data_IF_489673622358
#
_entry.id   IF_489673622358
#
_cell.length_a   1.000
_cell.length_b   1.000
_cell.length_c   1.000
_cell.angle_alpha   90.00
_cell.angle_beta   90.00
_cell.angle_gamma   90.00
#
_symmetry.space_group_name_H-M   'P 1'
#
loop_
_entity.id
_entity.type
_entity.pdbx_description
1 polymer ?
#
# COMPACT_ATOMS: atom_id res chain seq x y z
N UNK A 1 46.70 -3.92 2.96
CA UNK A 1 45.87 -4.54 3.60
C UNK A 1 44.40 -4.61 3.20
N UNK A 2 44.11 -5.44 2.41
CA UNK A 2 42.44 -5.58 1.77
C UNK A 2 41.79 -5.95 2.70
N UNK A 3 40.23 -5.31 3.04
CA UNK A 3 39.47 -4.91 3.86
C UNK A 3 38.69 -6.41 3.66
N UNK A 4 38.84 -7.33 4.89
CA UNK A 4 37.77 -8.58 4.83
C UNK A 4 36.54 -8.08 4.99
N UNK A 5 35.74 -8.69 3.45
CA UNK A 5 34.04 -8.42 4.05
C UNK A 5 33.67 -9.40 4.75
N UNK A 6 32.64 -8.44 5.18
CA UNK A 6 31.69 -9.43 6.27
C UNK A 6 31.22 -10.63 5.64
N UNK A 7 31.04 -11.37 6.50
CA UNK A 7 30.09 -12.89 5.95
C UNK A 7 28.98 -12.23 4.77
N UNK A 8 28.38 -11.65 5.45
CA UNK A 8 26.75 -10.97 4.99
C UNK A 8 27.06 -10.29 3.56
N UNK A 9 28.06 -9.55 3.29
CA UNK A 9 29.37 -9.26 2.26
C UNK A 9 29.47 -10.09 1.00
N UNK A 10 30.06 -11.00 1.27
CA UNK A 10 30.15 -12.27 0.75
C UNK A 10 29.34 -12.76 0.10
N UNK A 11 27.99 -12.87 0.65
CA UNK A 11 26.61 -13.71 0.26
C UNK A 11 25.89 -12.51 -0.44
N UNK A 12 26.53 -11.35 -0.36
CA UNK A 12 25.77 -10.25 -1.55
C UNK A 12 26.16 -10.38 -2.56
N UNK A 13 27.49 -9.96 -2.40
CA UNK A 13 28.31 -10.48 -3.50
C UNK A 13 28.31 -11.84 -4.67
N UNK A 14 27.88 -12.88 -4.14
CA UNK A 14 27.61 -14.23 -4.49
C UNK A 14 26.09 -13.92 -4.95
N UNK A 15 24.98 -13.83 -4.52
CA UNK A 15 23.93 -13.20 -5.11
C UNK A 15 23.60 -12.48 -6.20
N UNK A 16 24.48 -11.45 -6.39
CA UNK A 16 24.74 -10.20 -6.99
C UNK A 16 25.93 -10.83 -8.25
N UNK A 17 26.35 -12.07 -8.17
CA UNK A 17 27.12 -12.68 -9.33
C UNK A 17 26.47 -13.26 -10.05
N UNK A 18 25.59 -14.42 -9.50
CA UNK A 18 24.54 -15.54 -9.77
C UNK A 18 23.33 -14.83 -10.21
N UNK A 19 22.83 -13.51 -10.44
CA UNK A 19 21.70 -13.08 -11.39
C UNK A 19 22.15 -13.00 -12.67
N UNK A 20 20.91 -13.75 -13.61
CA UNK A 20 21.77 -13.47 -14.88
C UNK A 20 20.94 -12.16 -15.33
N UNK A 21 21.89 -11.47 -15.13
CA UNK A 21 22.16 -10.27 -16.19
C UNK A 21 22.35 -10.39 -17.26
N UNK A 22 21.21 -10.59 -18.54
CA UNK A 22 20.59 -11.07 -19.77
C UNK A 22 21.95 -10.20 -20.57
N UNK A 23 22.93 -10.53 -20.63
CA UNK A 23 23.55 -9.97 -21.85
C UNK A 23 23.08 -9.46 -23.06
N UNK A 24 22.74 -8.14 -23.79
CA UNK A 24 22.19 -7.89 -24.60
C UNK A 24 22.61 -8.33 -25.95
N UNK A 25 22.84 -9.22 -25.87
CA UNK A 25 22.97 -10.17 -27.40
C UNK A 25 22.90 -11.45 -28.04
N UNK A 26 21.13 -11.90 -28.54
CA UNK A 26 21.14 -12.75 -29.53
C UNK A 26 19.70 -12.86 -29.31
N UNK A 27 19.48 -12.80 -31.12
CA UNK A 27 18.62 -13.57 -31.43
C UNK A 27 17.14 -12.12 -31.46
N UNK A 28 17.47 -11.22 -32.58
CA UNK A 28 16.91 -10.89 -33.70
C UNK A 28 17.56 -11.14 -34.77
N UNK A 29 17.56 -11.90 -35.99
CA UNK A 29 18.18 -11.85 -36.96
C UNK A 29 16.98 -10.82 -38.01
N UNK A 30 17.58 -10.20 -38.89
CA UNK A 30 16.93 -9.28 -39.96
C UNK A 30 16.51 -8.37 -39.80
N UNK A 31 17.47 -7.46 -39.87
CA UNK A 31 17.37 -5.78 -40.40
C UNK A 31 18.32 -4.94 -41.25
N UNK A 32 18.45 -5.03 -42.55
CA UNK A 32 19.33 -3.90 -43.40
C UNK A 32 19.85 -2.79 -42.75
N UNK A 33 21.44 -2.56 -43.01
CA UNK A 33 21.76 -1.57 -43.43
C UNK A 33 22.10 -0.10 -42.82
N UNK A 34 23.16 -0.20 -42.30
CA UNK A 34 24.16 1.16 -42.50
C UNK A 34 23.22 2.36 -41.58
N UNK A 35 24.15 3.10 -40.20
CA UNK A 35 24.53 4.08 -39.90
C UNK A 35 25.91 4.12 -38.85
N UNK A 36 26.43 4.90 -39.02
CA UNK A 36 28.16 4.98 -37.71
C UNK A 36 27.34 5.97 -37.28
N UNK A 37 27.61 6.41 -35.89
CA UNK A 37 26.89 7.16 -34.85
C UNK A 37 28.29 7.23 -33.85
N UNK A 38 29.58 8.53 -34.11
CA UNK A 38 30.13 8.98 -33.01
C UNK A 38 29.86 9.23 -31.96
N UNK A 39 30.31 8.85 -30.92
CA UNK A 39 30.18 9.85 -29.61
C UNK A 39 30.18 9.38 -28.49
N UNK A 40 30.55 8.79 -27.97
CA UNK A 40 30.24 8.42 -26.15
C UNK A 40 31.93 8.61 -25.78
N UNK A 41 31.69 9.85 -24.98
CA UNK A 41 32.86 9.29 -24.10
C UNK A 41 33.08 8.26 -22.76
N UNK A 42 34.41 8.12 -22.57
CA UNK A 42 34.49 7.20 -21.00
C UNK A 42 34.59 7.88 -19.88
N UNK A 43 33.56 8.25 -18.58
CA UNK A 43 33.86 8.92 -17.76
C UNK A 43 35.07 7.92 -16.92
N UNK A 44 36.01 8.65 -16.43
CA UNK A 44 37.12 8.10 -15.44
C UNK A 44 36.56 8.57 -14.11
N UNK A 45 35.80 7.77 -13.08
CA UNK A 45 36.10 7.67 -11.69
C UNK A 45 36.70 7.99 -11.30
N UNK A 46 37.28 9.00 -10.71
CA UNK A 46 38.61 9.28 -9.71
C UNK A 46 37.93 8.71 -8.05
N UNK A 47 38.89 7.81 -7.61
CA UNK A 47 38.83 7.50 -6.18
C UNK A 47 39.84 8.27 -5.10
N UNK A 48 39.68 9.26 -5.02
CA UNK A 48 40.60 10.20 -4.07
C UNK A 48 40.42 9.34 -2.31
N UNK A 49 40.98 8.73 -2.24
CA UNK A 49 41.63 8.61 -0.55
C UNK A 49 42.91 9.39 -0.19
N UNK A 50 42.29 10.31 1.48
CA UNK A 50 43.67 11.27 1.53
C UNK A 50 43.04 12.05 2.42
N UNK A 51 43.30 11.22 4.27
CA UNK A 51 44.26 11.29 4.99
C UNK A 51 43.48 12.51 6.02
N UNK A 52 43.69 12.27 7.26
CA UNK A 52 43.92 12.80 8.46
C UNK A 52 45.13 13.43 9.04
N UNK A 53 45.27 13.98 9.98
CA UNK A 53 45.83 14.94 10.72
C UNK A 53 46.36 16.24 10.82
N UNK A 54 46.75 17.13 11.76
CA UNK A 54 46.45 17.03 13.23
C UNK A 54 45.88 18.87 13.49
N UNK A 55 45.85 19.12 14.49
CA UNK A 55 45.88 20.01 15.30
C UNK A 55 46.72 21.17 15.48
N UNK A 56 46.82 22.16 15.67
CA UNK A 56 47.67 23.03 15.90
C UNK A 56 47.54 24.61 16.10
N UNK A 57 47.78 24.99 17.52
CA UNK A 57 47.56 26.51 18.26
C UNK A 57 48.28 27.31 17.84
N UNK A 58 47.74 28.73 18.10
CA UNK A 58 48.29 30.10 17.81
C UNK A 58 47.01 30.84 17.72
N UNK A 59 46.21 31.74 18.64
CA UNK A 59 47.42 33.53 19.55
C UNK A 59 46.66 34.13 18.45
N UNK A 60 45.86 34.76 19.20
CA UNK A 60 45.64 36.34 19.01
C UNK A 60 45.30 37.01 18.03
N UNK A 61 44.34 37.98 17.72
CA UNK A 61 44.55 39.44 17.23
C UNK A 61 43.28 40.52 17.90
N UNK A 62 43.40 41.43 18.60
CA UNK A 62 42.75 42.38 19.06
C UNK A 62 42.31 43.33 17.92
N UNK A 63 41.34 43.32 17.86
CA UNK A 63 40.66 44.87 17.13
C UNK A 63 39.67 45.35 17.74
N UNK A 64 39.88 46.50 18.30
CA UNK A 64 39.17 47.32 18.85
C UNK A 64 38.28 47.98 17.67
N UNK A 65 36.57 48.16 17.99
CA UNK A 65 35.82 49.34 17.35
C UNK A 65 34.91 49.38 18.49
N UNK A 66 35.21 50.78 17.56
CA UNK A 66 34.74 52.12 18.07
C UNK A 66 33.22 52.05 18.35
N UNK A 67 32.92 52.80 19.75
CA UNK A 67 31.46 53.13 20.39
C UNK A 67 30.91 54.41 19.36
N UNK A 68 29.90 53.93 18.48
CA UNK A 68 29.17 55.09 17.89
C UNK A 68 28.20 55.54 18.63
N UNK A 69 28.14 56.50 19.66
CA UNK A 69 26.39 56.68 20.34
C UNK A 69 25.66 57.91 19.30
N UNK A 70 24.76 57.09 18.93
CA UNK A 70 23.96 58.17 17.58
C UNK A 70 23.00 57.59 16.85
N UNK A 71 22.51 56.37 17.44
CA UNK A 71 21.60 55.95 16.31
C UNK A 71 20.22 55.67 17.23
N UNK A 72 19.04 56.28 17.10
CA UNK A 72 18.06 55.85 17.53
C UNK A 72 17.15 54.66 17.55
N UNK A 73 16.47 53.72 18.01
CA UNK A 73 16.55 52.59 17.34
C UNK A 73 14.82 52.59 16.81
N UNK A 74 14.86 51.94 15.65
CA UNK A 74 13.68 52.26 14.58
C UNK A 74 12.63 51.23 15.40
N UNK A 75 11.13 51.51 15.49
CA UNK A 75 10.50 50.73 16.40
C UNK A 75 10.94 49.30 15.76
N UNK A 76 10.80 48.30 16.61
CA UNK A 76 10.32 46.94 16.55
C UNK A 76 9.01 46.47 15.96
N UNK A 77 9.25 46.00 14.41
CA UNK A 77 8.07 45.85 13.54
C UNK A 77 8.36 44.40 13.85
N UNK A 78 6.91 44.13 14.29
CA UNK A 78 6.47 42.56 14.66
C UNK A 78 6.86 41.35 13.86
N UNK A 79 7.64 40.33 14.11
CA UNK A 79 8.11 39.82 12.92
C UNK A 79 6.70 39.07 12.96
N UNK A 80 6.09 39.39 11.77
CA UNK A 80 4.94 38.30 11.62
C UNK A 80 5.95 36.83 11.19
N UNK A 81 6.21 35.86 11.85
CA UNK A 81 6.26 34.76 11.21
C UNK A 81 5.19 34.37 10.43
N UNK A 82 5.30 34.09 9.01
CA UNK A 82 4.32 33.48 7.84
C UNK A 82 4.22 32.25 8.63
N UNK A 83 2.97 31.94 8.92
CA UNK A 83 2.45 30.59 9.40
C UNK A 83 2.91 29.15 8.80
N UNK A 84 4.08 28.68 9.25
CA UNK A 84 4.52 27.45 8.43
C UNK A 84 3.66 26.69 7.90
N UNK A 85 3.80 26.53 6.17
CA UNK A 85 3.54 25.03 5.63
C UNK A 85 2.29 24.52 6.18
N UNK A 86 0.90 25.03 5.52
CA UNK A 86 -0.12 23.89 5.02
C UNK A 86 -0.12 22.96 5.62
N UNK A 87 -1.08 22.62 6.92
CA UNK A 87 -1.07 21.53 7.59
C UNK A 87 -2.48 20.59 6.44
N UNK A 88 -1.88 20.19 5.31
CA UNK A 88 -2.81 19.82 4.41
C UNK A 88 -3.37 18.27 5.26
N UNK A 89 -4.98 18.65 5.87
CA UNK A 89 -6.06 18.15 6.22
C UNK A 89 -6.06 16.83 5.33
N UNK A 90 -4.92 15.31 5.63
CA UNK A 90 -5.40 14.00 4.72
C UNK A 90 -7.38 13.83 5.00
N UNK A 91 -7.66 14.13 4.54
CA UNK A 91 -9.00 13.55 4.42
C UNK A 91 -9.06 12.23 4.40
N UNK A 92 -9.49 11.73 5.45
CA UNK A 92 -9.41 9.85 5.43
C UNK A 92 -10.38 9.86 4.54
N UNK A 93 -10.18 9.21 3.95
CA UNK A 93 -11.04 7.81 3.02
C UNK A 93 -12.05 7.01 3.67
N UNK A 94 -13.20 7.90 3.32
CA UNK A 94 -14.08 7.25 4.11
C UNK A 94 -14.30 5.58 3.72
N UNK A 95 -14.83 4.74 4.68
CA UNK A 95 -14.81 3.55 4.34
C UNK A 95 -16.38 2.73 4.56
N UNK A 96 -16.97 2.97 3.31
CA UNK A 96 -18.26 2.71 3.15
C UNK A 96 -19.41 1.65 3.87
N UNK A 97 -17.94 0.68 3.17
CA UNK A 97 -18.45 -0.95 3.65
C UNK A 97 -18.05 -1.49 5.31
N UNK A 98 -17.18 -0.99 5.66
CA UNK A 98 -16.74 -0.91 7.42
C UNK A 98 -17.46 -0.43 7.72
N UNK A 99 -18.46 1.00 7.41
CA UNK A 99 -19.52 0.91 8.36
C UNK A 99 -20.65 1.25 8.27
N UNK A 100 -21.06 0.09 7.31
CA UNK A 100 -22.57 -0.42 6.80
C UNK A 100 -22.51 -1.66 7.29
N UNK A 101 -21.17 -2.60 7.66
CA UNK A 101 -21.23 -3.99 8.67
C UNK A 101 -21.32 -2.81 10.01
N UNK A 102 -20.35 -1.72 10.30
CA UNK A 102 -20.85 -1.46 11.71
C UNK A 102 -22.48 -1.16 12.16
N UNK A 103 -23.30 -0.80 11.36
CA UNK A 103 -24.38 -0.39 11.08
C UNK A 103 -25.18 -1.84 11.62
N UNK A 104 -24.64 -2.63 10.90
CA UNK A 104 -25.43 -3.92 10.96
C UNK A 104 -24.78 -4.87 12.43
N UNK A 105 -26.09 -6.34 12.80
CA UNK A 105 -25.94 -6.72 14.17
C UNK A 105 -24.67 -8.01 14.49
N UNK A 106 -23.54 -7.49 13.05
CA UNK A 106 -22.48 -8.63 13.10
C UNK A 106 -21.05 -8.24 12.67
N UNK A 107 -21.11 -7.61 14.30
CA UNK A 107 -19.83 -6.92 15.01
C UNK A 107 -18.38 -8.27 14.59
N UNK A 108 -18.61 -9.14 14.70
CA UNK A 108 -17.45 -10.49 14.19
C UNK A 108 -17.17 -10.52 12.77
N UNK A 109 -17.66 -9.93 11.78
CA UNK A 109 -17.37 -9.78 10.35
C UNK A 109 -16.29 -7.94 10.09
N UNK A 110 -16.57 -7.29 10.83
CA UNK A 110 -16.50 -5.94 10.97
C UNK A 110 -15.06 -6.02 10.90
N UNK A 111 -14.05 -5.76 10.25
CA UNK A 111 -12.71 -5.89 10.14
C UNK A 111 -11.71 -4.61 11.48
N UNK A 112 -11.22 -5.59 11.94
CA UNK A 112 -10.67 -5.06 13.08
C UNK A 112 -10.59 -3.48 12.93
N UNK A 113 -11.54 -2.50 13.12
CA UNK A 113 -11.17 -1.02 12.84
C UNK A 113 -9.48 -0.96 13.57
N UNK A 114 -9.08 -0.06 11.80
CA UNK A 114 -7.84 -0.23 11.96
C UNK A 114 -7.11 0.25 12.98
N UNK A 115 -7.07 -0.38 14.04
CA UNK A 115 -6.69 -0.19 15.48
C UNK A 115 -6.01 1.55 15.27
N UNK A 116 -6.58 2.47 16.23
CA UNK A 116 -5.92 3.77 16.30
C UNK A 116 -4.28 3.19 17.26
N UNK A 117 -3.44 2.17 16.66
CA UNK A 117 -2.30 2.46 16.42
C UNK A 117 -2.03 3.78 15.23
N UNK A 118 -2.04 4.93 15.74
CA UNK A 118 -1.21 5.90 15.44
C UNK A 118 -0.12 5.83 15.24
N UNK A 119 0.66 6.29 14.09
CA UNK A 119 1.67 5.52 13.83
C UNK A 119 2.74 5.95 13.89
N UNK A 120 3.33 5.12 15.21
CA UNK A 120 4.23 5.84 16.28
C UNK A 120 5.87 5.62 15.80
N UNK A 121 5.65 4.96 14.38
CA UNK A 121 7.08 5.01 13.78
C UNK A 121 7.84 6.22 13.57
N UNK A 122 6.85 7.20 13.84
CA UNK A 122 7.35 8.77 13.58
C UNK A 122 7.22 9.67 14.96
N UNK A 123 7.03 8.61 16.38
CA UNK A 123 7.44 9.64 17.14
C UNK A 123 8.32 9.22 17.55
N UNK A 124 9.53 10.40 17.22
CA UNK A 124 10.68 9.68 18.10
C UNK A 124 10.57 10.06 18.91
N UNK A 125 10.64 8.67 20.21
CA UNK A 125 10.47 9.04 21.54
C UNK A 125 11.34 9.72 22.58
N UNK A 126 12.70 10.11 21.85
CA UNK A 126 13.31 11.44 22.79
C UNK A 126 12.90 12.64 22.50
N UNK A 127 11.83 13.36 21.51
CA UNK A 127 11.16 14.51 21.58
C UNK A 127 9.92 14.39 22.89
N UNK A 128 10.88 15.71 23.71
CA UNK A 128 10.35 15.70 25.04
C UNK A 128 8.70 16.28 25.11
N UNK A 129 8.04 16.91 23.60
CA UNK A 129 7.25 17.46 23.35
C UNK A 129 6.16 16.47 22.18
N UNK A 130 6.87 14.88 21.93
CA UNK A 130 6.02 14.32 21.18
C UNK A 130 4.57 13.68 21.96
N UNK A 131 4.21 13.70 23.26
CA UNK A 131 3.40 13.50 23.75
C UNK A 131 2.30 14.54 23.96
N UNK A 132 3.00 15.70 24.02
CA UNK A 132 2.12 17.05 24.05
C UNK A 132 1.51 17.13 22.47
N UNK A 133 1.89 17.19 21.75
CA UNK A 133 1.77 16.86 20.14
C UNK A 133 0.83 15.84 20.14
N UNK A 134 1.20 15.06 20.67
CA UNK A 134 -0.42 13.97 20.63
C UNK A 134 -1.52 13.58 20.74
N UNK A 135 -1.58 14.62 22.31
CA UNK A 135 -2.99 14.83 23.16
C UNK A 135 -3.37 15.73 21.88
N UNK A 136 -2.65 17.04 20.96
CA UNK A 136 -3.41 18.27 20.37
C UNK A 136 -3.75 16.93 19.15
N UNK A 137 -2.98 16.11 18.49
CA UNK A 137 -3.48 15.91 17.42
C UNK A 137 -4.46 14.79 17.60
N UNK A 138 -4.86 13.82 18.63
CA UNK A 138 -5.47 12.83 19.06
C UNK A 138 -6.73 13.76 19.36
N UNK A 139 -6.87 14.62 20.08
CA UNK A 139 -8.39 15.86 20.50
C UNK A 139 -8.79 15.92 19.14
N UNK A 140 -8.11 16.74 17.77
CA UNK A 140 -8.17 16.94 16.73
C UNK A 140 -8.70 16.26 15.68
N UNK A 141 -8.25 14.57 15.93
CA UNK A 141 -9.18 13.83 15.25
C UNK A 141 -10.59 13.12 16.14
N UNK A 142 -10.30 12.90 17.17
CA UNK A 142 -11.34 12.92 18.02
C UNK A 142 -12.68 14.00 17.73
N UNK A 143 -12.37 15.37 17.13
CA UNK A 143 -13.38 16.47 17.12
C UNK A 143 -13.38 16.21 15.43
N UNK A 144 -12.82 15.24 14.68
CA UNK A 144 -12.86 15.77 13.10
C UNK A 144 -13.46 13.77 13.07
N UNK A 145 -14.63 13.55 13.97
CA UNK A 145 -15.52 12.19 14.04
C UNK A 145 -16.74 12.72 12.92
N UNK A 146 -16.73 12.02 11.82
CA UNK A 146 -17.53 12.48 11.00
C UNK A 146 -18.71 12.78 10.97
N UNK A 147 -19.23 13.57 9.90
CA UNK A 147 -20.72 14.21 10.03
C UNK A 147 -21.23 12.77 9.49
N UNK A 148 -22.52 12.24 10.46
CA UNK A 148 -23.48 11.03 10.04
C UNK A 148 -23.72 11.14 9.01
N UNK A 149 -23.58 10.34 7.99
CA UNK A 149 -23.90 9.83 6.27
C UNK A 149 -24.34 11.21 5.57
N UNK A 150 -23.63 12.53 5.91
CA UNK A 150 -24.34 13.50 4.75
C UNK A 150 -24.11 13.39 3.62
N UNK A 151 -24.71 12.19 2.59
CA UNK A 151 -25.03 13.05 1.39
C UNK A 151 -23.49 13.37 0.20
N UNK A 152 -22.58 12.67 0.89
CA UNK A 152 -21.97 13.16 -0.50
C UNK A 152 -21.74 12.77 -1.90
N UNK A 153 -22.36 13.27 -2.85
CA UNK A 153 -22.56 12.39 -4.40
C UNK A 153 -22.01 12.10 -4.99
N UNK A 154 -21.07 10.99 -4.04
CA UNK A 154 -19.69 10.60 -4.49
C UNK A 154 -20.32 9.11 -5.03
N UNK A 155 -20.29 8.72 -6.18
CA UNK A 155 -20.30 7.76 -7.21
C UNK A 155 -18.84 6.44 -6.99
N UNK A 156 -19.36 5.56 -6.03
CA UNK A 156 -18.75 4.55 -5.80
C UNK A 156 -18.97 3.14 -5.56
N UNK A 157 -18.31 2.54 -6.35
CA UNK A 157 -18.56 0.88 -6.55
C UNK A 157 -18.83 0.67 -4.45
N UNK A 158 -18.44 0.73 -4.19
CA UNK A 158 -18.13 0.43 -2.56
C UNK A 158 -19.44 1.18 -1.60
N UNK A 159 -19.63 2.09 -2.44
CA UNK A 159 -20.06 3.07 -1.55
C UNK A 159 -22.39 2.36 -1.88
N UNK A 160 -22.46 1.90 -3.25
CA UNK A 160 -23.88 1.32 -4.03
C UNK A 160 -23.50 0.00 -3.31
N UNK A 161 -22.44 -0.70 -2.86
CA UNK A 161 -23.08 -1.87 -2.26
C UNK A 161 -23.14 -1.97 -1.03
N UNK A 162 -22.54 -0.68 0.13
CA UNK A 162 -22.42 -0.43 1.00
C UNK A 162 -23.60 -0.86 1.40
N UNK A 163 -24.50 0.39 0.75
CA UNK A 163 -26.10 0.55 0.67
C UNK A 163 -26.89 -0.55 0.69
N UNK A 164 -26.63 -1.61 -0.15
CA UNK A 164 -27.31 -3.24 -0.58
C UNK A 164 -26.70 -3.71 0.67
N UNK A 165 -25.59 -3.22 1.54
CA UNK A 165 -26.01 -4.44 2.79
C UNK A 165 -26.43 -3.93 3.63
N UNK A 166 -26.60 -2.69 3.89
CA UNK A 166 -27.45 -1.81 5.08
C UNK A 166 -28.74 -2.31 5.01
N UNK A 167 -29.23 -2.23 3.82
CA UNK A 167 -31.00 -2.18 3.43
C UNK A 167 -30.89 -4.38 3.65
N UNK A 168 -30.26 -5.16 3.50
CA UNK A 168 -30.14 -6.23 3.08
C UNK A 168 -30.78 -7.04 5.00
N UNK A 169 -29.88 -5.76 5.86
CA UNK A 169 -29.46 -6.42 7.01
C UNK A 169 -30.78 -5.99 7.63
N UNK A 170 -31.43 -4.24 7.35
CA UNK A 170 -32.55 -3.67 7.96
C UNK A 170 -33.82 -4.71 7.77
N UNK A 171 -33.49 -5.88 6.66
CA UNK A 171 -35.12 -6.61 6.35
C UNK A 171 -34.74 -7.82 7.06
N UNK A 172 -33.08 -8.01 7.30
CA UNK A 172 -33.48 -9.69 8.63
C UNK A 172 -33.88 -9.11 9.72
N UNK A 173 -33.25 -8.27 10.58
CA UNK A 173 -34.07 -7.71 11.74
C UNK A 173 -35.51 -7.17 11.52
N UNK A 174 -36.06 -6.90 10.64
CA UNK A 174 -37.85 -6.70 10.48
C UNK A 174 -38.28 -7.38 10.28
N UNK A 175 -38.41 -9.12 10.63
CA UNK A 175 -38.79 -10.05 10.74
C UNK A 175 -40.13 -9.98 10.57
N UNK A 176 -41.10 -9.93 9.33
CA UNK A 176 -42.27 -11.00 9.19
C UNK A 176 -43.45 -10.07 8.15
N UNK A 177 -43.76 -9.16 7.98
CA UNK A 177 -44.84 -8.73 7.62
C UNK A 177 -44.45 -7.63 6.25
N UNK A 178 -43.35 -7.68 5.53
CA UNK A 178 -42.82 -6.66 4.42
C UNK A 178 -41.97 -7.28 3.78
N UNK A 179 -42.47 -8.62 3.05
CA UNK A 179 -42.07 -9.22 2.32
C UNK A 179 -41.00 -8.91 0.85
N UNK A 180 -42.31 -8.23 0.21
CA UNK A 180 -42.09 -7.91 -1.30
C UNK A 180 -41.48 -6.69 -1.53
N UNK A 181 -41.03 -5.47 -1.00
CA UNK A 181 -40.53 -4.48 -1.23
C UNK A 181 -38.96 -4.87 -2.21
N UNK A 182 -38.86 -5.14 -2.98
CA UNK A 182 -37.35 -5.49 -3.51
C UNK A 182 -36.34 -4.22 -3.62
N UNK A 183 -35.32 -3.99 -3.06
CA UNK A 183 -34.32 -2.68 -3.02
C UNK A 183 -34.49 -2.15 -4.58
N UNK A 184 -34.36 -1.10 -4.59
CA UNK A 184 -34.78 -0.14 -6.47
C UNK A 184 -33.08 0.36 -5.38
N UNK A 185 -32.40 0.38 -6.67
CA UNK A 185 -31.45 0.96 -6.75
C UNK A 185 -31.98 2.46 -7.06
N UNK A 186 -31.32 3.85 -7.07
CA UNK A 186 -31.63 4.94 -7.71
C UNK A 186 -30.99 4.75 -8.67
N UNK A 187 -31.98 5.77 -9.66
CA UNK A 187 -31.49 5.76 -11.46
C UNK A 187 -30.48 6.00 -11.90
N UNK A 188 -29.76 7.02 -10.69
CA UNK A 188 -28.19 7.27 -11.16
C UNK A 188 -27.07 6.30 -11.03
N UNK A 189 -27.59 5.53 -9.33
CA UNK A 189 -26.65 4.49 -9.76
C UNK A 189 -26.72 3.18 -10.56
N UNK A 190 -27.87 2.95 -10.66
CA UNK A 190 -27.73 1.96 -12.02
C UNK A 190 -27.05 2.58 -13.73
N UNK A 191 -27.46 3.31 -13.48
CA UNK A 191 -26.61 3.96 -14.85
C UNK A 191 -25.44 4.27 -14.75
N UNK A 192 -24.88 4.33 -13.61
CA UNK A 192 -23.34 4.38 -12.89
C UNK A 192 -23.07 2.73 -13.38
N UNK A 193 -23.50 1.91 -12.69
CA UNK A 193 -23.15 0.23 -12.66
C UNK A 193 -23.04 -0.42 -14.45
N UNK A 194 -24.44 0.28 -15.03
CA UNK A 194 -24.33 0.19 -16.54
C UNK A 194 -23.29 0.65 -17.33
N UNK A 195 -22.97 1.74 -16.56
CA UNK A 195 -21.99 2.43 -17.66
C UNK A 195 -20.17 1.91 -17.54
N UNK A 196 -20.35 0.77 -16.28
CA UNK A 196 -18.68 0.04 -15.68
C UNK A 196 -19.44 -1.55 -16.03
N UNK A 197 -20.21 -1.59 -17.03
CA UNK A 197 -20.30 -2.91 -17.36
C UNK A 197 -21.44 -4.46 -16.48
N UNK A 198 -21.50 -3.58 -15.10
CA UNK A 198 -22.24 -4.50 -13.67
C UNK A 198 -23.56 -4.34 -13.74
N UNK A 199 -24.04 -5.30 -13.29
CA UNK A 199 -25.79 -5.59 -13.03
C UNK A 199 -25.85 -5.31 -11.65
N UNK A 200 -27.25 -4.70 -11.01
CA UNK A 200 -27.84 -4.89 -9.94
C UNK A 200 -27.17 -6.61 -9.15
N UNK A 201 -27.62 -7.23 -10.10
CA UNK A 201 -27.37 -8.77 -9.60
C UNK A 201 -25.82 -9.09 -9.13
N UNK A 202 -24.87 -8.43 -9.70
CA UNK A 202 -23.73 -8.62 -9.49
C UNK A 202 -23.18 -7.47 -8.04
N UNK A 203 -23.65 -6.32 -7.80
CA UNK A 203 -23.58 -5.30 -6.43
C UNK A 203 -24.21 -6.35 -5.01
N UNK A 204 -25.44 -6.99 -5.46
CA UNK A 204 -26.19 -7.88 -4.88
C UNK A 204 -25.41 -9.10 -4.09
N UNK A 205 -24.93 -9.79 -5.17
CA UNK A 205 -23.48 -10.68 -4.87
C UNK A 205 -22.76 -9.99 -4.16
N UNK A 206 -21.97 -9.22 -4.19
CA UNK A 206 -20.47 -8.16 -3.69
C UNK A 206 -21.07 -8.24 -2.21
N UNK A 207 -22.28 -7.83 -2.35
CA UNK A 207 -22.85 -7.11 -0.87
C UNK A 207 -22.98 -9.00 -0.07
N UNK A 208 -23.81 -10.13 -0.61
CA UNK A 208 -23.47 -11.03 -0.28
C UNK A 208 -22.14 -12.15 0.49
N UNK A 209 -21.30 -11.36 -0.20
CA UNK A 209 -19.91 -11.75 0.27
C UNK A 209 -19.41 -10.91 0.88
N UNK A 210 -19.71 -9.58 1.26
CA UNK A 210 -19.02 -8.66 2.18
C UNK A 210 -19.44 -9.34 3.69
N UNK A 211 -20.98 -9.32 3.34
CA UNK A 211 -21.88 -9.92 4.60
C UNK A 211 -21.79 -11.05 5.05
N UNK A 212 -21.09 -12.05 4.90
CA UNK A 212 -21.26 -13.25 4.64
C UNK A 212 -20.36 -13.59 5.98
N UNK A 213 -20.99 -13.89 7.28
CA UNK A 213 -20.22 -14.49 8.49
C UNK A 213 -18.79 -15.46 8.54
N UNK A 214 -19.10 -16.57 7.72
CA UNK A 214 -17.87 -17.61 7.34
C UNK A 214 -17.10 -16.71 6.49
N UNK A 215 -15.79 -16.50 6.82
CA UNK A 215 -15.03 -16.05 5.75
C UNK A 215 -14.52 -17.49 4.84
N UNK A 216 -14.66 -18.52 4.99
CA UNK A 216 -14.34 -19.24 3.89
C UNK A 216 -15.82 -20.04 2.77
N UNK A 217 -17.00 -19.30 3.61
CA UNK A 217 -17.93 -18.98 2.36
C UNK A 217 -18.02 -17.75 1.53
N UNK A 218 -17.56 -16.62 2.15
CA UNK A 218 -17.36 -15.79 1.28
C UNK A 218 -16.10 -15.97 0.32
N UNK A 219 -15.34 -16.73 0.68
CA UNK A 219 -14.25 -17.03 -0.46
C UNK A 219 -15.02 -17.67 -1.46
N UNK A 220 -15.36 -18.76 -1.21
CA UNK A 220 -15.88 -19.54 -1.94
C UNK A 220 -17.14 -19.14 -2.81
N UNK A 221 -17.73 -18.21 -2.39
CA UNK A 221 -19.05 -17.50 -3.35
C UNK A 221 -17.99 -16.50 -4.17
N UNK A 222 -17.01 -15.87 -3.72
CA UNK A 222 -16.01 -15.01 -4.55
C UNK A 222 -15.53 -15.98 -5.70
N UNK A 223 -15.18 -17.27 -5.48
CA UNK A 223 -14.74 -18.16 -6.73
C UNK A 223 -15.48 -18.28 -7.48
N UNK A 224 -16.89 -19.23 -7.02
CA UNK A 224 -18.13 -19.25 -7.61
C UNK A 224 -18.67 -18.55 -9.04
N UNK A 225 -18.31 -16.91 -8.56
CA UNK A 225 -18.48 -16.15 -9.16
C UNK A 225 -17.60 -15.37 -10.07
N UNK A 226 -16.48 -15.89 -10.14
CA UNK A 226 -15.13 -15.85 -10.92
C UNK A 226 -14.76 -16.96 -11.95
N UNK A 227 -15.42 -18.04 -11.69
CA UNK A 227 -15.19 -19.38 -12.47
C UNK A 227 -16.69 -18.67 -13.36
N UNK A 228 -17.84 -18.31 -13.05
CA UNK A 228 -18.80 -17.63 -14.25
C UNK A 228 -18.14 -16.74 -15.27
N UNK A 229 -17.07 -16.39 -14.87
CA UNK A 229 -16.37 -15.44 -16.17
C UNK A 229 -16.26 -14.15 -15.52
N UNK A 230 -17.17 -13.80 -14.64
CA UNK A 230 -17.81 -12.22 -13.54
C UNK A 230 -16.21 -12.35 -12.63
N UNK A 231 -15.55 -11.13 -13.04
CA UNK A 231 -15.01 -10.59 -12.39
C UNK A 231 -15.64 -9.80 -11.05
N UNK A 232 -15.49 -9.89 -9.67
CA UNK A 232 -15.95 -9.18 -8.83
C UNK A 232 -14.38 -8.25 -8.73
N UNK A 233 -15.11 -6.60 -8.22
CA UNK A 233 -13.85 -5.28 -8.00
C UNK A 233 -12.90 -6.19 -6.75
N UNK A 234 -11.98 -5.47 -6.92
CA UNK A 234 -10.72 -5.44 -6.31
C UNK A 234 -10.68 -5.17 -4.77
N UNK A 235 -11.51 -4.25 -4.97
CA UNK A 235 -12.04 -3.47 -3.26
C UNK A 235 -12.35 -4.74 -2.62
N UNK A 236 -13.62 -5.47 -2.83
CA UNK A 236 -14.04 -7.03 -2.44
C UNK A 236 -12.92 -8.22 -1.87
N UNK A 237 -12.60 -8.24 -2.81
CA UNK A 237 -10.87 -8.71 -2.64
C UNK A 237 -9.87 -8.44 -1.54
N UNK A 238 -9.87 -7.06 -1.68
CA UNK A 238 -9.32 -6.74 -1.04
C UNK A 238 -10.07 -6.15 0.90
N UNK A 239 -10.93 -6.32 0.81
CA UNK A 239 -12.07 -6.27 1.82
C UNK A 239 -11.98 -7.79 2.65
N UNK A 240 -12.24 -8.88 1.87
CA UNK A 240 -11.93 -10.27 2.27
C UNK A 240 -10.55 -10.34 3.29
N UNK A 241 -9.24 -10.17 2.39
CA UNK A 241 -8.26 -9.94 3.22
C UNK A 241 -8.17 -9.08 4.22
N UNK A 242 -9.03 -7.92 4.56
CA UNK A 242 -9.20 -7.35 5.81
C UNK A 242 -9.88 -7.99 6.88
N UNK A 243 -10.43 -9.41 6.49
CA UNK A 243 -11.07 -10.01 7.75
C UNK A 243 -9.92 -10.57 8.96
N UNK A 244 -10.11 -10.24 10.09
CA UNK A 244 -9.69 -10.45 11.34
C UNK A 244 -8.90 -12.19 11.27
N UNK A 245 -10.34 -12.97 11.03
CA UNK A 245 -10.25 -14.49 10.81
C UNK A 245 -9.90 -14.77 9.62
N UNK A 246 -9.23 -15.20 9.27
CA UNK A 246 -8.70 -16.11 8.02
C UNK A 246 -7.88 -17.37 8.29
N UNK A 247 -8.37 -18.78 8.11
CA UNK A 247 -7.85 -19.79 8.45
C UNK A 247 -6.82 -20.30 6.82
N UNK A 248 -5.99 -20.70 6.78
CA UNK A 248 -5.40 -21.27 6.18
C UNK A 248 -5.81 -21.92 5.00
N UNK A 249 -6.57 -22.67 4.80
CA UNK A 249 -7.22 -23.46 3.55
C UNK A 249 -7.74 -22.16 3.32
N UNK A 250 -8.75 -21.26 3.51
CA UNK A 250 -9.35 -20.18 2.88
C UNK A 250 -8.30 -19.20 2.66
N UNK A 251 -6.86 -18.90 3.11
CA UNK A 251 -6.61 -18.31 2.98
C UNK A 251 -5.60 -18.66 1.70
N UNK A 252 -5.60 -19.92 0.93
CA UNK A 252 -4.60 -20.92 -0.08
C UNK A 252 -5.91 -20.43 -1.29
N UNK A 253 -7.31 -20.83 -0.95
CA UNK A 253 -8.19 -20.45 -1.91
C UNK A 253 -8.52 -19.13 -2.31
N UNK A 254 -8.16 -18.06 -1.41
CA UNK A 254 -8.44 -16.79 -1.58
C UNK A 254 -7.17 -16.44 -2.12
N UNK A 255 -5.60 -16.85 -1.63
CA UNK A 255 -4.52 -16.59 -2.18
C UNK A 255 -4.58 -17.09 -4.38
N UNK A 256 -4.91 -18.02 -4.83
CA UNK A 256 -5.08 -18.53 -5.82
C UNK A 256 -6.27 -17.56 -6.79
N UNK A 257 -6.89 -16.85 -6.33
CA UNK A 257 -7.93 -15.66 -6.70
C UNK A 257 -7.18 -14.59 -7.02
N UNK A 258 -6.18 -14.11 -5.81
CA UNK A 258 -5.12 -12.87 -6.66
C UNK A 258 -4.98 -13.10 -7.31
N UNK A 259 -4.22 -14.67 -7.63
CA UNK A 259 -3.17 -14.55 -9.04
C UNK A 259 -4.26 -14.57 -10.02
N UNK A 260 -5.32 -14.99 -10.03
CA UNK A 260 -6.30 -15.10 -11.49
C UNK A 260 -6.69 -13.48 -11.61
N UNK A 261 -6.67 -12.39 -10.25
CA UNK A 261 -7.15 -11.25 -10.40
C UNK A 261 -5.75 -10.81 -11.14
N UNK A 262 -4.25 -10.77 -10.66
CA UNK A 262 -3.73 -9.93 -10.97
C UNK A 262 -3.04 -10.13 -12.60
N UNK A 263 -3.39 -11.77 -13.07
CA UNK A 263 -3.30 -12.07 -14.32
C UNK A 263 -4.65 -11.03 -15.30
N UNK A 264 -6.18 -11.35 -14.77
CA UNK A 264 -6.85 -11.20 -15.78
C UNK A 264 -7.07 -9.32 -15.67
N UNK A 265 -6.77 -8.57 -14.81
CA UNK A 265 -6.68 -7.01 -14.64
C UNK A 265 -5.47 -6.74 -15.52
N UNK A 266 -4.40 -7.48 -15.88
CA UNK A 266 -3.29 -7.05 -16.00
C UNK A 266 -3.49 -7.01 -18.04
N UNK A 267 -4.35 -7.93 -18.25
CA UNK A 267 -5.04 -8.39 -19.55
C UNK A 267 -5.69 -7.68 -20.56
N UNK A 268 -5.91 -6.22 -19.93
CA UNK A 268 -6.70 -5.10 -20.68
C UNK A 268 -8.51 -5.42 -21.02
N UNK A 269 -9.02 -6.17 -20.87
CA UNK A 269 -10.50 -6.82 -20.24
C UNK A 269 -11.21 -5.67 -20.30
N UNK A 270 -11.06 -4.89 -19.26
CA UNK A 270 -11.76 -3.34 -18.71
C UNK A 270 -11.01 -2.37 -18.48
N UNK A 271 -9.68 -2.16 -19.35
CA UNK A 271 -9.05 -0.71 -19.11
C UNK A 271 -8.81 -0.29 -17.80
N UNK A 272 -9.14 -1.03 -16.35
CA UNK A 272 -8.81 -1.03 -14.98
C UNK A 272 -7.22 -1.70 -14.77
N UNK A 273 -6.28 -0.70 -14.89
CA UNK A 273 -4.65 -1.64 -14.35
C UNK A 273 -5.03 -1.26 -12.80
N UNK A 274 -4.07 -2.47 -12.32
CA UNK A 274 -4.01 -2.27 -10.86
C UNK A 274 -2.80 -1.47 -10.48
N UNK A 275 -3.16 -0.53 -10.02
CA UNK A 275 -2.40 0.54 -9.18
C UNK A 275 -1.24 -0.01 -8.22
N UNK A 276 0.30 0.88 -8.42
CA UNK A 276 1.41 0.23 -7.26
C UNK A 276 0.77 0.13 -5.43
N UNK A 277 -0.08 1.16 -5.58
CA UNK A 277 -0.72 1.28 -3.79
C UNK A 277 -2.04 0.07 -4.13
N UNK A 278 -2.56 -0.48 -4.58
CA UNK A 278 -3.18 -1.61 -4.46
C UNK A 278 -2.87 -2.95 -4.54
N UNK A 279 -1.63 -2.76 -5.40
CA UNK A 279 -0.98 -4.16 -5.65
C UNK A 279 0.16 -4.31 -4.18
N UNK A 280 0.54 -3.02 -3.54
CA UNK A 280 0.83 -3.00 -2.30
C UNK A 280 0.20 -3.32 -0.96
N UNK A 281 -1.09 -3.46 -1.07
CA UNK A 281 -1.68 -3.60 -0.37
C UNK A 281 -2.19 -5.05 -0.55
N UNK A 282 -2.68 -5.73 -1.81
CA UNK A 282 -2.81 -6.77 -1.76
C UNK A 282 -1.86 -7.63 -1.21
N UNK A 283 -0.05 -7.42 -1.27
CA UNK A 283 0.85 -8.18 -0.96
C UNK A 283 1.25 -7.97 0.32
N UNK A 284 1.08 -6.01 1.15
CA UNK A 284 0.78 -6.61 2.70
C UNK A 284 0.29 -7.30 3.73
N UNK A 285 -1.50 -7.28 2.88
CA UNK A 285 -2.47 -7.84 3.79
C UNK A 285 -2.27 -9.21 3.81
N UNK A 286 -1.76 -9.87 2.23
CA UNK A 286 -1.64 -11.37 2.01
C UNK A 286 -0.46 -11.97 2.98
N UNK A 287 0.64 -10.98 2.90
CA UNK A 287 1.90 -11.62 3.89
C UNK A 287 1.75 -11.45 5.69
N UNK A 288 0.38 -10.59 6.37
CA UNK A 288 -0.03 -10.61 7.27
C UNK A 288 -0.44 -11.97 7.38
N UNK A 289 -1.88 -12.27 6.47
CA UNK A 289 -2.59 -13.42 7.07
C UNK A 289 -0.94 -14.99 6.73
N UNK A 290 -0.50 -14.85 6.07
CA UNK A 290 0.59 -15.79 6.24
C UNK A 290 1.66 -15.69 6.92
N UNK A 291 1.71 -15.15 7.74
CA UNK A 291 3.43 -15.14 8.71
C UNK A 291 1.56 -15.66 10.05
N UNK A 292 0.54 -15.17 10.26
CA UNK A 292 0.10 -15.66 11.12
C UNK A 292 -0.70 -17.15 10.94
N UNK A 293 -0.79 -17.19 10.17
CA UNK A 293 -1.48 -18.83 10.32
C UNK A 293 -1.34 -19.82 8.71
N UNK A 294 -0.10 -19.81 7.86
CA UNK A 294 0.16 -20.28 7.00
C UNK A 294 1.87 -19.52 6.64
N UNK A 295 2.84 -19.79 7.14
CA UNK A 295 4.12 -18.92 6.59
C UNK A 295 4.67 -19.24 5.62
N UNK A 296 4.65 -20.87 5.16
CA UNK A 296 4.74 -21.57 4.12
C UNK A 296 4.53 -20.84 2.39
N UNK A 297 3.35 -19.74 2.84
CA UNK A 297 2.95 -19.01 1.40
C UNK A 297 3.45 -17.96 1.46
N UNK A 298 4.46 -17.37 2.34
CA UNK A 298 5.25 -16.28 2.28
C UNK A 298 6.12 -16.32 0.72
N UNK A 299 6.77 -17.82 0.68
CA UNK A 299 7.20 -17.82 -1.28
C UNK A 299 6.29 -17.50 -1.73
N UNK A 300 5.54 -17.94 -2.33
CA UNK A 300 4.22 -17.97 -3.25
C UNK A 300 3.66 -16.80 -3.38
N UNK A 301 3.46 -16.07 -2.11
CA UNK A 301 3.21 -14.28 -2.53
C UNK A 301 4.20 -13.45 -2.81
N UNK A 302 5.62 -13.65 -2.38
CA UNK A 302 6.37 -13.34 -3.26
C UNK A 302 6.29 -13.07 -4.38
N UNK A 303 6.61 -14.56 -4.84
CA UNK A 303 7.31 -14.51 -6.22
C UNK A 303 5.48 -13.94 -7.11
N UNK A 304 4.45 -14.10 -6.66
CA UNK A 304 3.15 -13.43 -7.45
C UNK A 304 3.70 -12.21 -6.97
N UNK A 305 4.31 -11.43 -6.03
CA UNK A 305 4.67 -9.88 -5.97
C UNK A 305 5.88 -9.65 -7.50
N UNK A 306 6.07 -10.29 -7.62
CA UNK A 306 7.37 -10.01 -7.85
C UNK A 306 7.69 -10.20 -9.45
N UNK A 307 6.49 -11.41 -10.01
CA UNK A 307 5.63 -11.06 -11.61
C UNK A 307 4.49 -9.74 -11.63
N UNK A 308 3.88 -9.70 -10.31
CA UNK A 308 3.09 -8.21 -10.60
C UNK A 308 3.75 -6.92 -10.76
N UNK A 309 4.72 -6.50 -10.05
CA UNK A 309 5.74 -5.84 -9.85
C UNK A 309 5.90 -5.62 -11.46
N UNK A 310 7.12 -6.66 -11.75
CA UNK A 310 7.35 -6.39 -13.17
C UNK A 310 6.69 -5.88 -14.28
N UNK A 311 5.25 -6.50 -14.09
CA UNK A 311 4.21 -6.04 -15.47
C UNK A 311 3.83 -4.70 -15.41
N UNK A 312 3.49 -4.43 -13.62
CA UNK A 312 2.69 -2.93 -13.58
C UNK A 312 4.24 -1.71 -13.64
N UNK A 313 5.36 -1.90 -13.39
CA UNK A 313 6.36 -1.19 -13.69
C UNK A 313 7.16 -1.76 -15.00
N UNK A 314 6.06 -2.60 -15.92
CA UNK A 314 6.85 -3.11 -16.83
C UNK A 314 6.68 -1.91 -18.63
N UNK A 315 4.96 -1.97 -18.24
CA UNK A 315 4.08 -1.47 -19.48
C UNK A 315 4.39 0.27 -19.77
N UNK A 316 4.91 1.42 -19.36
CA UNK A 316 4.94 2.46 -19.15
C UNK A 316 5.91 3.13 -19.90
N UNK A 317 5.46 4.38 -20.93
CA UNK A 317 6.54 5.50 -21.64
C UNK A 317 6.58 6.12 -20.54
N UNK A 318 6.20 6.19 -19.32
CA UNK A 318 6.83 7.15 -18.13
C UNK A 318 8.32 7.33 -18.06
N UNK A 319 9.43 8.44 -17.40
CA UNK A 319 10.41 8.85 -17.87
C UNK A 319 11.25 7.50 -16.69
N UNK A 320 11.60 6.83 -17.59
CA UNK A 320 12.32 5.52 -16.95
C UNK A 320 13.43 5.60 -15.69
N UNK A 321 13.55 6.54 -15.08
CA UNK A 321 13.77 6.92 -13.79
C UNK A 321 13.41 7.26 -13.13
N UNK A 322 12.25 7.64 -12.94
CA UNK A 322 10.99 7.90 -11.83
C UNK A 322 10.47 6.45 -11.49
N UNK A 323 10.16 5.92 -12.92
CA UNK A 323 9.45 4.31 -12.21
C UNK A 323 10.55 3.92 -11.75
N UNK A 324 11.51 3.39 -12.08
CA UNK A 324 12.72 2.94 -11.59
C UNK A 324 12.82 2.94 -10.25
N UNK A 325 13.01 4.15 -9.92
CA UNK A 325 12.82 4.45 -8.13
C UNK A 325 11.94 4.23 -7.64
N UNK A 326 10.49 4.37 -7.78
CA UNK A 326 9.32 3.53 -7.40
C UNK A 326 9.34 2.04 -7.44
N UNK A 327 9.71 1.85 -8.28
CA UNK A 327 10.01 0.04 -8.78
C UNK A 327 11.04 -0.26 -7.19
N UNK A 328 12.15 0.33 -6.97
CA UNK A 328 13.19 -0.15 -5.70
C UNK A 328 12.84 0.22 -4.62
N UNK A 329 11.85 1.81 -4.59
CA UNK A 329 11.02 1.83 -2.89
C UNK A 329 10.41 0.30 -3.00
N UNK A 330 9.43 0.25 -4.01
CA UNK A 330 8.30 -0.81 -3.52
C UNK A 330 8.80 -2.73 -3.38
N UNK A 331 9.94 -2.44 -4.07
CA UNK A 331 10.71 -4.05 -3.81
C UNK A 331 11.47 -3.61 -2.40
N UNK A 332 11.84 -1.99 -1.86
CA UNK A 332 12.69 -2.14 -0.50
C UNK A 332 11.84 -2.33 0.52
N UNK A 333 10.65 -1.72 -0.01
CA UNK A 333 9.47 -2.08 1.23
C UNK A 333 9.22 -3.39 1.16
N UNK A 334 9.11 -4.19 0.26
CA UNK A 334 8.29 -5.24 0.00
C UNK A 334 9.35 -6.41 1.12
N UNK A 335 11.03 -6.18 0.49
CA UNK A 335 11.75 -7.11 1.21
C UNK A 335 11.80 -6.71 3.46
N UNK A 336 11.66 -5.25 3.25
CA UNK A 336 11.00 -5.54 4.51
C UNK A 336 9.65 -5.76 5.42
N UNK A 337 8.76 -5.72 4.33
CA UNK A 337 8.08 -6.34 5.21
C UNK A 337 8.16 -7.88 5.12
N UNK A 338 8.95 -8.53 4.49
CA UNK A 338 9.32 -10.08 4.46
C UNK A 338 9.98 -10.72 5.21
N UNK A 339 11.00 -9.36 6.03
CA UNK A 339 12.13 -9.61 6.86
C UNK A 339 11.19 -9.40 8.61
N UNK A 340 10.28 -9.27 8.62
CA UNK A 340 9.31 -9.15 9.82
C UNK A 340 9.13 -10.76 10.41
N UNK A 341 9.13 -11.04 11.78
CA UNK A 341 9.05 -12.60 11.83
C UNK A 341 7.57 -12.98 12.36
N UNK A 342 7.65 -14.38 12.23
CA UNK A 342 6.29 -15.33 12.21
C UNK A 342 5.77 -14.64 13.46
N UNK A 343 5.11 -14.83 13.97
CA UNK A 343 4.19 -14.49 15.38
C UNK A 343 4.11 -15.93 15.75
N UNK A 344 3.81 -16.81 15.07
CA UNK A 344 3.49 -18.50 15.31
C UNK A 344 4.90 -19.14 16.11
N UNK A 345 5.79 -19.07 15.36
CA UNK A 345 7.21 -20.31 15.83
C UNK A 345 8.26 -19.62 15.48
N UNK A 346 8.76 -18.31 15.01
CA UNK A 346 10.03 -17.40 15.16
C UNK A 346 11.01 -18.38 14.27
N UNK A 347 11.33 -19.19 15.04
CA UNK A 347 12.53 -19.95 14.61
C UNK A 347 12.49 -21.04 14.14
N UNK A 348 11.44 -21.88 13.25
CA UNK A 348 11.09 -23.00 13.17
C UNK A 348 10.38 -22.43 11.64
N UNK A 349 10.04 -21.02 11.87
CA UNK A 349 9.62 -20.64 10.36
C UNK A 349 10.42 -20.16 9.57
N UNK A 350 11.52 -19.58 10.27
CA UNK A 350 12.96 -18.69 9.99
C UNK A 350 12.99 -19.53 8.49
N UNK A 351 13.47 -20.34 8.38
CA UNK A 351 13.81 -21.47 6.87
C UNK A 351 13.14 -20.64 5.94
N UNK A 352 11.29 -20.62 6.59
CA UNK A 352 10.03 -20.34 4.89
C UNK A 352 10.87 -18.73 4.51
N UNK A 353 11.47 -17.66 5.96
CA UNK A 353 11.60 -16.89 5.75
C UNK A 353 12.95 -16.38 4.41
N UNK A 354 13.41 -17.52 5.12
CA UNK A 354 15.05 -17.07 4.28
C UNK A 354 15.17 -17.45 3.44
N UNK A 355 14.41 -18.22 2.42
CA UNK A 355 14.18 -18.95 1.07
C UNK A 355 12.76 -17.95 0.34
N UNK A 356 12.25 -16.98 1.19
CA UNK A 356 12.07 -16.25 0.53
C UNK A 356 12.29 -14.43 0.07
N UNK A 357 13.51 -14.02 0.95
CA UNK A 357 14.26 -13.06 0.81
C UNK A 357 15.06 -13.33 -0.39
#
# INVERSE_FOLDING_TARGET
MPQALTPLGRQLRLVLANLPFSAPNARLENFVRGQECPGIRPYHVATSHGQAAPAAVAATHTVDTYNDPGTQPAPAQPNWTLPSRTIMKKRRRRDYLTEALENSDAPEIVPAAAHRKHDISHLNVKSRNGQKKWHVDNERHAADRMPVLASTKELRLERITANVVQHGEERQSRRVSQRDESFQLATWEAEYLHSKGYTYEDVSLWASIISERDSHKAVNRLVAHNNEGRIVPIFVLLYLLRRPHLNARTLRVLLRQVAVYTQRYNSAVRGQDIDETTLMVLFTRSLRHAREKWPRAISAITDMFLDCIARVFGSSDTSKRTRMANMIHALNRAMHLIALPTSAEPFKEAYDQERAL
#
